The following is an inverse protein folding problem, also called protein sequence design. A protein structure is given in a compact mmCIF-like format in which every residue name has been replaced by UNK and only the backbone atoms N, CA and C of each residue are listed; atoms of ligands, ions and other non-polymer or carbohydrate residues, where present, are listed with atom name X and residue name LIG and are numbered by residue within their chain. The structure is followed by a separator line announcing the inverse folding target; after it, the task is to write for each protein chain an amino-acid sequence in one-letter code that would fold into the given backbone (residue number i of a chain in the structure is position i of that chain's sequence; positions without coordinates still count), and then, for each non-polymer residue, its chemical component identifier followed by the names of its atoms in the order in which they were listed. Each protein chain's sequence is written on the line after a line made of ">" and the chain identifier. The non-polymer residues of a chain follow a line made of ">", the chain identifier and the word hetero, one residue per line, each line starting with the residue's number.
data_IF_779506900988
#
_entry.id   IF_779506900988
#
_cell.length_a   1.000
_cell.length_b   1.000
_cell.length_c   1.000
_cell.angle_alpha   90.00
_cell.angle_beta   90.00
_cell.angle_gamma   90.00
#
_symmetry.space_group_name_H-M   'P 1'
#
loop_
_entity.id
_entity.type
_entity.pdbx_description
1 polymer ?
#
# COMPACT_ATOMS: atom_id res chain seq x y z
N UNK A 1 -3.09 -4.75 7.63
CA UNK A 1 -4.10 -4.47 8.31
C UNK A 1 -3.96 -4.65 9.73
N UNK A 2 -4.67 -3.21 10.44
CA UNK A 2 -4.38 -3.81 12.14
C UNK A 2 -5.71 -4.26 12.41
N UNK A 3 -5.45 -5.24 13.10
CA UNK A 3 -6.67 -5.77 13.70
C UNK A 3 -6.96 -6.71 14.85
N UNK A 4 -8.37 -6.76 15.94
CA UNK A 4 -7.64 -6.78 16.89
C UNK A 4 -6.97 -8.35 17.23
N UNK A 5 -6.76 -8.51 18.46
CA UNK A 5 -5.92 -9.92 18.89
C UNK A 5 -6.73 -11.07 18.63
N UNK A 6 -8.27 -10.83 19.20
CA UNK A 6 -9.38 -11.80 19.14
C UNK A 6 -9.76 -12.22 17.39
N UNK A 7 -9.39 -11.63 16.53
CA UNK A 7 -9.96 -11.66 15.08
C UNK A 7 -9.16 -13.06 14.58
N UNK A 8 -9.69 -14.21 13.86
CA UNK A 8 -9.34 -15.14 13.57
C UNK A 8 -8.46 -15.02 12.21
N UNK A 9 -7.36 -15.75 12.23
CA UNK A 9 -6.59 -15.39 10.77
C UNK A 9 -7.13 -15.18 9.35
N UNK A 10 -8.54 -16.29 9.61
CA UNK A 10 -9.27 -17.21 7.88
C UNK A 10 -10.33 -15.67 7.99
N UNK A 11 -10.09 -14.53 8.74
CA UNK A 11 -11.11 -13.51 8.51
C UNK A 11 -10.08 -12.10 7.87
N UNK A 12 -8.61 -12.50 7.02
CA UNK A 12 -7.87 -11.12 7.08
C UNK A 12 -7.88 -11.58 4.92
N UNK A 13 -8.60 -10.49 4.44
CA UNK A 13 -8.03 -10.91 2.61
C UNK A 13 -6.54 -11.00 2.73
N UNK A 14 -6.68 -11.53 1.46
CA UNK A 14 -5.07 -11.77 1.17
C UNK A 14 -4.94 -10.37 -0.09
N UNK A 15 -4.85 -9.28 0.48
CA UNK A 15 -4.44 -8.03 -0.36
C UNK A 15 -3.05 -7.91 -0.48
N UNK A 16 -1.60 -8.67 0.09
CA UNK A 16 -0.21 -8.39 -0.58
C UNK A 16 0.23 -9.66 -0.87
N UNK A 17 1.02 -9.11 -2.11
CA UNK A 17 2.06 -9.91 -2.53
C UNK A 17 3.14 -10.80 -1.33
N UNK A 18 3.44 -11.99 -1.67
CA UNK A 18 4.89 -12.83 -1.10
C UNK A 18 5.92 -12.09 -1.19
N UNK A 19 6.30 -11.32 -2.31
CA UNK A 19 7.31 -10.46 -2.50
C UNK A 19 7.42 -9.76 -2.23
N UNK A 20 6.35 -8.74 -2.24
CA UNK A 20 6.56 -7.28 -1.51
C UNK A 20 6.39 -7.31 -0.18
N UNK A 21 6.03 -8.79 0.29
CA UNK A 21 6.29 -8.84 2.30
C UNK A 21 8.02 -8.80 2.28
N UNK A 22 8.03 -9.89 1.69
CA UNK A 22 9.73 -9.78 2.00
C UNK A 22 10.66 -8.85 2.07
N UNK A 23 9.76 -8.07 1.09
CA UNK A 23 10.87 -6.21 1.31
C UNK A 23 10.85 -5.68 2.64
N UNK A 24 9.89 -5.68 3.42
CA UNK A 24 9.36 -5.50 4.44
C UNK A 24 10.67 -5.70 5.62
N UNK A 25 10.51 -4.54 6.73
CA UNK A 25 11.21 -4.62 7.89
C UNK A 25 10.68 -6.07 8.54
N UNK A 26 11.83 -6.87 9.38
CA UNK A 26 10.83 -7.98 10.61
C UNK A 26 9.68 -7.52 11.31
N UNK A 27 9.30 -6.05 11.53
CA UNK A 27 8.56 -5.93 12.59
C UNK A 27 7.49 -5.76 11.54
N UNK A 28 7.35 -5.00 10.36
CA UNK A 28 6.41 -4.79 9.21
C UNK A 28 6.33 -6.37 8.44
N UNK A 29 6.86 -7.13 8.54
CA UNK A 29 6.83 -8.59 8.37
C UNK A 29 5.69 -9.23 9.33
N UNK A 30 5.85 -9.12 10.72
CA UNK A 30 5.14 -9.62 11.72
C UNK A 30 3.95 -9.09 11.70
N UNK A 31 3.40 -7.49 11.56
CA UNK A 31 2.24 -6.79 11.14
C UNK A 31 1.23 -7.76 10.28
N UNK A 32 1.83 -7.63 9.39
CA UNK A 32 1.60 -8.32 7.94
C UNK A 32 1.44 -9.38 7.25
N UNK A 33 1.69 -10.14 8.37
CA UNK A 33 1.50 -12.04 8.52
C UNK A 33 0.24 -12.17 7.90
N UNK A 34 -1.28 -12.21 8.18
CA UNK A 34 -2.05 -12.46 7.77
C UNK A 34 -2.81 -12.31 6.82
N UNK A 35 -2.24 -10.83 6.08
CA UNK A 35 -2.91 -9.75 4.79
C UNK A 35 -2.13 -10.75 3.38
N UNK A 36 -0.58 -11.26 3.81
CA UNK A 36 0.19 -11.52 2.76
C UNK A 36 -0.68 -13.34 1.96
N UNK A 37 -0.32 -12.78 0.61
CA UNK A 37 -0.48 -14.20 -0.38
C UNK A 37 0.47 -15.59 -0.10
N UNK A 38 0.24 -16.02 -0.77
CA UNK A 38 0.83 -17.56 -0.95
C UNK A 38 2.09 -16.52 -2.31
N UNK A 39 2.92 -17.83 -2.47
CA UNK A 39 4.43 -17.39 -3.50
C UNK A 39 3.94 -17.53 -4.61
N UNK A 40 4.68 -16.69 -5.46
CA UNK A 40 3.93 -16.06 -6.82
C UNK A 40 2.12 -16.16 -6.86
N UNK A 41 1.58 -15.66 -5.96
CA UNK A 41 0.26 -15.33 -6.22
C UNK A 41 0.64 -13.76 -6.20
N UNK A 42 -0.63 -12.90 -7.22
CA UNK A 42 -0.90 -11.76 -7.33
C UNK A 42 -1.95 -11.42 -6.62
N UNK A 43 -2.39 -10.84 -5.58
CA UNK A 43 -3.92 -11.11 -5.05
C UNK A 43 -4.48 -9.74 -6.12
N UNK A 44 -5.99 -10.43 -6.02
CA UNK A 44 -6.75 -8.81 -6.19
C UNK A 44 -6.74 -7.34 -5.96
N UNK A 45 -6.40 -6.23 -6.77
CA UNK A 45 -6.37 -5.25 -6.49
C UNK A 45 -4.97 -5.01 -5.58
N UNK A 46 -3.89 -5.79 -5.42
CA UNK A 46 -2.73 -5.37 -5.08
C UNK A 46 -1.97 -4.95 -6.12
N UNK A 47 -1.54 -3.54 -5.60
CA UNK A 47 -1.22 -2.24 -6.35
C UNK A 47 -2.21 -1.66 -6.97
N UNK A 48 -3.18 -1.60 -7.16
CA UNK A 48 -4.49 -0.78 -7.35
C UNK A 48 -4.59 -0.02 -6.57
N UNK A 49 -4.18 1.28 -6.92
CA UNK A 49 -4.34 2.83 -6.31
C UNK A 49 -5.92 2.78 -6.66
N UNK A 50 -6.98 3.27 -5.61
CA UNK A 50 -7.99 3.67 -5.52
C UNK A 50 -7.96 5.46 -6.65
N UNK A 51 -9.05 5.24 -7.48
CA UNK A 51 -9.12 6.46 -8.45
C UNK A 51 -8.82 7.79 -7.86
N UNK A 52 -9.93 7.85 -6.67
CA UNK A 52 -9.85 9.19 -5.69
C UNK A 52 -8.26 9.39 -5.29
N UNK A 53 -7.62 8.68 -4.76
CA UNK A 53 -5.78 8.82 -4.17
C UNK A 53 -5.40 9.20 -5.74
N UNK A 54 -5.55 8.46 -6.47
CA UNK A 54 -4.65 9.06 -7.98
C UNK A 54 -4.83 10.17 -8.10
N UNK A 55 -5.47 10.84 -8.61
CA UNK A 55 -6.53 12.52 -8.46
C UNK A 55 -6.01 13.23 -7.39
N UNK A 56 -5.43 12.66 -6.35
CA UNK A 56 -4.97 13.14 -5.28
C UNK A 56 -3.23 13.70 -5.47
N UNK A 57 -2.75 12.68 -5.92
CA UNK A 57 -1.59 12.45 -6.33
C UNK A 57 -1.01 13.20 -7.32
N UNK A 58 -2.33 13.44 -8.25
CA UNK A 58 -2.03 14.38 -9.69
C UNK A 58 -2.30 15.64 -9.36
N UNK A 59 -3.04 16.40 -8.34
CA UNK A 59 -2.96 17.59 -7.54
C UNK A 59 -1.61 17.60 -6.75
N UNK A 60 -1.30 16.98 -6.23
CA UNK A 60 -0.02 17.31 -5.79
C UNK A 60 1.39 17.98 -6.27
N UNK A 61 0.97 17.03 -7.82
CA UNK A 61 2.22 17.24 -8.58
C UNK A 61 2.23 18.62 -9.33
N UNK A 62 0.88 19.10 -9.69
CA UNK A 62 1.10 20.28 -9.78
C UNK A 62 1.09 21.37 -8.98
N UNK A 63 0.54 21.39 -7.70
CA UNK A 63 1.29 22.17 -7.00
C UNK A 63 3.00 22.66 -6.95
N UNK A 64 3.67 21.47 -6.62
CA UNK A 64 5.17 21.99 -6.45
C UNK A 64 5.76 22.21 -7.86
N UNK A 65 5.56 21.67 -9.42
CA UNK A 65 5.80 22.62 -9.94
C UNK A 65 5.56 23.87 -10.56
N UNK A 66 4.72 24.63 -10.28
CA UNK A 66 3.75 25.65 -10.19
C UNK A 66 4.65 26.62 -8.76
N UNK A 67 4.82 26.00 -7.68
CA UNK A 67 5.43 26.36 -6.72
C UNK A 67 6.87 26.87 -7.38
N UNK A 68 7.74 25.88 -7.66
CA UNK A 68 8.76 25.59 -8.01
C UNK A 68 8.89 26.88 -9.31
N UNK A 69 8.56 26.80 -10.41
CA UNK A 69 8.40 28.10 -11.36
C UNK A 69 7.98 29.56 -10.57
N UNK A 70 7.37 29.56 -10.04
CA UNK A 70 6.99 30.80 -8.81
C UNK A 70 8.46 31.58 -8.47
N UNK A 71 9.01 30.71 -7.72
CA UNK A 71 10.19 31.14 -7.30
C UNK A 71 11.91 31.71 -8.05
N UNK A 72 11.44 31.34 -9.24
CA UNK A 72 12.79 31.73 -10.43
C UNK A 72 12.19 32.66 -11.01
N UNK A 73 11.03 33.61 -10.84
CA UNK A 73 10.79 34.65 -11.32
C UNK A 73 11.31 35.92 -10.22
#
# INVERSE_FOLDING_TARGET
>A
EYAAPWRPPQDFEKTMPHSIWETLTPHAQRLCKFVKSERGVWPAGAGIMHPLASKQQEALKVDVIDLVRSIEK
#
